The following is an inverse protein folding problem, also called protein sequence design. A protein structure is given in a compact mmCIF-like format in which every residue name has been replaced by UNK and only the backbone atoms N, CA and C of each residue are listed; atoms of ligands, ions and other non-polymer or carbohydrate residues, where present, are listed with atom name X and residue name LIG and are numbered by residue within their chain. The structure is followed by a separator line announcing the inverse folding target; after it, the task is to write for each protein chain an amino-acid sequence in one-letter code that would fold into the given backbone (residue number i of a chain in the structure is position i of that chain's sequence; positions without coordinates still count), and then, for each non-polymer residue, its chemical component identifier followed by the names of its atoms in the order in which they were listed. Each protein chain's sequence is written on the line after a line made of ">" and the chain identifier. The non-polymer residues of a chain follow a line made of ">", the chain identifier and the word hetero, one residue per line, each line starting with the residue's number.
data_IF_991629586421
#
_entry.id   IF_991629586421
#
_cell.length_a   1.000
_cell.length_b   1.000
_cell.length_c   1.000
_cell.angle_alpha   90.00
_cell.angle_beta   90.00
_cell.angle_gamma   90.00
#
_symmetry.space_group_name_H-M   'P 1'
#
loop_
_entity.id
_entity.type
_entity.pdbx_description
1 polymer ?
#
# COMPACT_ATOMS: atom_id res chain seq x y z
N UNK A 1 -21.79 -26.29 8.75
CA UNK A 1 -21.01 -26.69 8.20
C UNK A 1 -19.96 -26.09 7.08
N UNK A 2 -19.18 -25.61 7.58
CA UNK A 2 -18.49 -24.36 6.72
C UNK A 2 -17.43 -25.19 5.58
N UNK A 3 -18.10 -24.73 4.26
CA UNK A 3 -17.73 -25.40 3.15
C UNK A 3 -16.25 -24.97 3.22
N UNK A 4 -15.43 -25.74 3.34
CA UNK A 4 -14.18 -25.47 2.71
C UNK A 4 -13.43 -24.55 1.11
N UNK A 5 -13.41 -23.59 1.23
CA UNK A 5 -13.38 -22.91 0.79
C UNK A 5 -11.83 -23.39 -0.29
N UNK A 6 -11.88 -24.36 -1.27
CA UNK A 6 -10.97 -24.87 -2.23
C UNK A 6 -9.92 -24.25 -2.55
N UNK A 7 -8.74 -24.43 -2.15
CA UNK A 7 -7.37 -23.07 -2.16
C UNK A 7 -7.14 -22.65 -3.45
N UNK A 8 -7.17 -23.41 -4.67
CA UNK A 8 -7.47 -23.35 -5.87
C UNK A 8 -8.30 -21.93 -5.84
N UNK A 9 -9.49 -22.04 -5.65
CA UNK A 9 -10.81 -21.01 -6.24
C UNK A 9 -10.26 -19.75 -5.40
N UNK A 10 -9.45 -19.15 -4.42
CA UNK A 10 -8.77 -17.81 -3.34
C UNK A 10 -7.89 -17.92 -4.04
N UNK A 11 -6.60 -18.79 -4.34
CA UNK A 11 -5.91 -18.27 -5.34
C UNK A 11 -6.05 -17.53 -6.66
N UNK A 12 -6.78 -18.17 -7.39
CA UNK A 12 -7.28 -17.38 -8.94
C UNK A 12 -8.13 -16.27 -8.54
N UNK A 13 -8.73 -15.88 -7.36
CA UNK A 13 -9.62 -15.08 -6.95
C UNK A 13 -8.10 -13.97 -6.78
N UNK A 14 -7.42 -14.10 -6.01
CA UNK A 14 -6.24 -13.42 -5.54
C UNK A 14 -5.76 -12.75 -6.82
N UNK A 15 -5.27 -13.83 -7.55
CA UNK A 15 -4.80 -13.39 -8.82
C UNK A 15 -5.49 -12.39 -10.01
N UNK A 16 -6.45 -12.70 -9.95
CA UNK A 16 -7.76 -11.70 -10.87
C UNK A 16 -7.62 -10.07 -10.29
N UNK A 17 -8.09 -10.10 -8.86
CA UNK A 17 -7.80 -9.17 -8.56
C UNK A 17 -6.78 -7.98 -8.01
N UNK A 18 -5.42 -8.87 -8.25
CA UNK A 18 -3.76 -8.21 -8.33
C UNK A 18 -4.03 -7.76 -10.04
N UNK A 19 -4.50 -8.44 -10.98
CA UNK A 19 -4.25 -7.93 -11.83
C UNK A 19 -5.02 -6.54 -12.63
N UNK A 20 -6.58 -6.99 -11.60
CA UNK A 20 -7.12 -5.73 -12.17
C UNK A 20 -6.51 -4.43 -11.50
N UNK A 21 -6.31 -4.06 -10.18
CA UNK A 21 -5.07 -3.37 -9.34
C UNK A 21 -4.40 -2.89 -10.01
N UNK A 22 -3.76 -3.84 -10.71
CA UNK A 22 -2.26 -3.09 -11.41
C UNK A 22 -2.72 -2.51 -13.02
N UNK A 23 -3.85 -3.22 -13.36
CA UNK A 23 -4.07 -2.64 -15.07
C UNK A 23 -4.79 -1.14 -14.05
N UNK A 24 -5.47 -0.49 -13.26
CA UNK A 24 -5.84 0.71 -12.40
C UNK A 24 -4.82 1.49 -12.26
N UNK A 25 -3.39 1.06 -11.41
CA UNK A 25 -2.22 1.77 -11.33
C UNK A 25 -1.84 1.84 -12.90
N UNK A 26 -1.84 1.39 -13.79
CA UNK A 26 -1.17 1.99 -15.10
C UNK A 26 -1.96 3.23 -15.60
N UNK A 27 -3.53 3.05 -15.66
CA UNK A 27 -4.60 4.00 -15.92
C UNK A 27 -4.30 5.18 -15.44
N UNK A 28 -3.98 4.98 -14.00
CA UNK A 28 -3.86 6.27 -13.05
C UNK A 28 -2.45 6.98 -12.90
N UNK A 29 -1.46 6.57 -13.84
CA UNK A 29 -0.27 6.82 -14.03
C UNK A 29 0.68 6.57 -13.16
N UNK A 30 0.47 5.50 -11.95
CA UNK A 30 1.69 5.38 -10.92
C UNK A 30 2.15 4.73 -10.95
N UNK A 31 2.31 3.42 -12.31
CA UNK A 31 2.71 2.38 -12.79
C UNK A 31 3.19 2.84 -14.42
N UNK A 32 4.09 2.39 -15.02
CA UNK A 32 4.11 2.17 -16.46
C UNK A 32 3.98 0.84 -16.83
N UNK A 33 3.31 0.58 -18.02
CA UNK A 33 3.13 -0.49 -18.56
C UNK A 33 4.12 -1.71 -18.34
N UNK A 34 5.90 -0.68 -18.75
CA UNK A 34 7.06 -1.62 -18.95
C UNK A 34 7.27 -2.28 -17.34
N UNK A 35 6.97 -1.82 -16.44
CA UNK A 35 6.84 -1.82 -15.29
C UNK A 35 6.05 -3.02 -14.23
N UNK A 36 4.71 -2.84 -15.19
CA UNK A 36 3.98 -3.72 -14.84
C UNK A 36 4.10 -5.00 -15.37
N UNK A 37 4.76 -5.15 -16.49
CA UNK A 37 4.80 -6.42 -17.33
C UNK A 37 6.47 -7.25 -16.73
N UNK A 38 7.34 -6.43 -16.06
CA UNK A 38 8.58 -6.28 -15.33
C UNK A 38 7.85 -7.51 -14.07
N UNK A 39 7.25 -7.01 -13.22
CA UNK A 39 6.48 -7.05 -11.70
C UNK A 39 5.55 -8.79 -12.17
N UNK A 40 5.02 -8.68 -13.64
CA UNK A 40 4.28 -9.77 -14.01
C UNK A 40 5.51 -10.71 -14.12
N UNK A 41 6.22 -10.95 -15.10
CA UNK A 41 7.41 -12.24 -15.40
C UNK A 41 7.97 -12.15 -13.82
N UNK A 42 8.86 -11.32 -13.21
CA UNK A 42 9.10 -12.03 -11.94
C UNK A 42 8.36 -12.47 -10.76
N UNK A 43 6.81 -11.95 -11.02
CA UNK A 43 5.69 -12.83 -9.54
C UNK A 43 5.63 -14.02 -10.38
N UNK A 44 5.83 -13.96 -12.04
CA UNK A 44 5.53 -15.51 -12.49
C UNK A 44 6.91 -16.87 -12.06
N UNK A 45 7.56 -16.09 -12.39
CA UNK A 45 9.37 -16.89 -12.18
C UNK A 45 9.04 -17.09 -10.12
N UNK A 46 8.37 -16.62 -9.61
CA UNK A 46 8.65 -17.23 -8.24
C UNK A 46 8.02 -18.55 -7.87
N UNK A 47 8.99 -19.71 -7.67
CA UNK A 47 8.31 -20.83 -7.24
C UNK A 47 7.47 -20.91 -6.41
N UNK A 48 6.23 -20.91 -5.77
CA UNK A 48 5.52 -21.20 -4.48
C UNK A 48 6.26 -22.31 -3.81
N UNK A 49 7.56 -22.25 -2.70
CA UNK A 49 7.63 -23.56 -2.07
C UNK A 49 6.56 -23.66 -1.61
N UNK A 50 6.40 -24.69 -0.82
CA UNK A 50 5.18 -25.84 -0.65
C UNK A 50 5.30 -25.52 1.58
N UNK A 51 6.09 -24.94 1.73
CA UNK A 51 6.17 -24.64 3.14
C UNK A 51 6.68 -22.84 3.59
N UNK A 52 5.90 -22.12 1.76
CA UNK A 52 6.19 -20.65 2.13
C UNK A 52 5.24 -19.85 2.68
N UNK A 53 3.64 -20.95 3.05
CA UNK A 53 2.51 -20.80 3.89
C UNK A 53 2.45 -21.17 4.98
N UNK A 54 3.47 -21.94 5.44
CA UNK A 54 3.26 -22.51 6.75
C UNK A 54 3.16 -21.66 8.13
N UNK A 55 2.13 -20.59 8.17
CA UNK A 55 2.11 -19.53 9.08
C UNK A 55 1.04 -19.94 10.06
N UNK A 56 1.49 -20.71 11.17
CA UNK A 56 1.13 -20.74 12.53
C UNK A 56 -0.24 -20.20 13.33
N UNK A 57 0.00 -18.92 12.67
CA UNK A 57 -1.19 -18.10 12.77
C UNK A 57 -1.82 -16.67 12.08
N UNK A 58 -2.47 -15.64 11.99
CA UNK A 58 -2.49 -14.48 11.43
C UNK A 58 -1.71 -13.60 12.29
N UNK A 59 -1.54 -13.34 12.90
CA UNK A 59 -0.31 -12.72 13.62
C UNK A 59 1.28 -12.54 12.77
N UNK A 60 1.25 -13.69 13.06
CA UNK A 60 2.91 -14.37 12.27
C UNK A 60 2.89 -13.96 10.66
N UNK A 61 1.77 -13.86 10.05
CA UNK A 61 1.39 -13.26 8.68
C UNK A 61 1.55 -11.33 8.74
N UNK A 62 0.82 -10.90 9.93
CA UNK A 62 1.00 -9.84 9.75
C UNK A 62 1.95 -9.16 10.50
N UNK A 63 2.57 -9.95 11.60
CA UNK A 63 4.27 -9.58 11.53
C UNK A 63 5.23 -9.69 10.27
N UNK A 64 5.28 -11.00 9.58
CA UNK A 64 5.92 -11.05 8.43
C UNK A 64 6.03 -9.85 6.96
N UNK A 65 4.80 -9.82 6.74
CA UNK A 65 4.48 -8.85 6.11
C UNK A 65 4.88 -7.05 6.12
N UNK A 66 4.41 -6.70 7.58
CA UNK A 66 5.11 -5.65 8.34
C UNK A 66 6.67 -5.45 8.02
N UNK A 67 7.42 -6.91 8.46
CA UNK A 67 8.84 -6.56 8.74
C UNK A 67 9.81 -6.84 7.41
N UNK A 68 8.95 -7.40 5.82
CA UNK A 68 9.37 -7.56 4.17
C UNK A 68 8.90 -6.01 3.95
N UNK A 69 7.65 -5.31 4.72
CA UNK A 69 7.60 -3.43 4.34
C UNK A 69 8.64 -3.24 4.51
N UNK A 70 9.39 -2.88 5.90
CA UNK A 70 10.44 -2.44 6.59
C UNK A 70 11.75 -2.55 5.24
N UNK A 71 11.63 -4.03 5.50
CA UNK A 71 13.02 -4.22 4.68
C UNK A 71 13.13 -3.50 2.65
N UNK A 72 11.77 -3.15 2.65
CA UNK A 72 11.41 -2.45 1.39
C UNK A 72 11.49 -1.61 1.57
N UNK A 73 11.41 -0.33 2.49
CA UNK A 73 11.22 0.76 2.85
C UNK A 73 9.90 1.22 2.51
N UNK A 74 8.48 0.75 2.96
CA UNK A 74 7.43 0.68 2.18
C UNK A 74 6.26 0.94 3.28
N UNK A 75 7.30 1.05 4.62
CA UNK A 75 6.58 1.59 5.77
C UNK A 75 7.43 3.03 6.96
N UNK A 76 8.06 3.60 5.45
CA UNK A 76 8.49 4.88 5.87
C UNK A 76 7.09 5.55 6.19
N UNK A 77 6.71 6.16 7.35
CA UNK A 77 5.48 7.17 7.88
C UNK A 77 5.58 8.36 7.20
N UNK A 78 4.72 8.54 6.19
CA UNK A 78 4.55 9.60 5.94
C UNK A 78 4.92 10.71 6.71
N UNK A 79 5.55 11.87 6.52
CA UNK A 79 5.78 12.67 7.24
C UNK A 79 4.64 13.46 7.40
N UNK A 80 4.13 13.85 8.85
CA UNK A 80 2.90 13.96 9.28
C UNK A 80 2.63 14.98 8.27
N UNK A 81 1.05 15.20 7.66
CA UNK A 81 0.48 16.02 6.67
C UNK A 81 0.71 17.45 7.08
N UNK A 82 1.34 18.13 6.97
CA UNK A 82 1.48 19.89 7.46
C UNK A 82 0.08 20.28 7.33
N UNK A 83 -0.69 21.26 8.11
CA UNK A 83 -1.83 21.87 7.48
C UNK A 83 -1.20 22.65 7.13
N UNK A 84 -2.30 23.02 6.23
CA UNK A 84 -2.55 24.32 5.13
C UNK A 84 -2.87 25.33 5.71
N UNK A 85 -3.12 26.85 5.39
CA UNK A 85 -3.47 28.32 5.80
C UNK A 85 -5.03 27.90 4.84
N UNK A 86 -6.30 27.56 5.20
CA UNK A 86 -7.42 27.93 4.03
C UNK A 86 -7.45 29.35 4.13
N UNK A 87 -6.69 30.87 4.12
CA UNK A 87 -6.79 32.12 3.40
C UNK A 87 -6.15 32.12 2.11
N UNK A 88 -4.64 31.46 2.34
CA UNK A 88 -3.37 31.85 1.22
C UNK A 88 -2.97 30.35 1.06
N UNK A 89 -2.86 29.51 1.41
CA UNK A 89 -2.91 28.25 0.82
C UNK A 89 -0.59 27.65 1.56
N UNK A 90 -0.71 28.47 2.42
CA UNK A 90 0.66 28.43 2.81
C UNK A 90 0.75 27.29 3.73
N UNK A 91 1.94 26.64 4.23
CA UNK A 91 1.97 25.30 5.11
C UNK A 91 2.09 26.07 6.11
N UNK A 92 1.23 25.58 7.48
CA UNK A 92 1.51 26.32 8.83
C UNK A 92 1.69 25.03 9.80
N UNK A 93 2.30 25.26 11.26
CA UNK A 93 2.37 24.86 12.11
C UNK A 93 0.82 24.07 12.66
N UNK A 94 1.17 22.70 13.18
CA UNK A 94 -0.56 22.42 13.91
C UNK A 94 -0.99 23.07 15.20
N UNK A 95 0.22 24.01 15.62
CA UNK A 95 0.02 24.62 17.25
C UNK A 95 -0.25 26.16 16.36
N UNK A 96 -0.01 26.46 15.12
CA UNK A 96 -0.21 28.07 15.39
C UNK A 96 -1.50 28.96 15.20
N UNK A 97 -1.53 29.72 16.18
CA UNK A 97 -3.64 30.54 16.29
C UNK A 97 -3.86 31.05 15.22
N UNK A 98 -2.48 31.67 14.36
CA UNK A 98 -2.71 32.65 12.91
C UNK A 98 -1.37 32.59 12.06
N UNK A 99 -2.31 32.56 10.83
CA UNK A 99 -1.06 32.54 9.91
C UNK A 99 -0.01 33.76 9.81
N UNK A 100 1.18 33.18 9.62
CA UNK A 100 1.74 34.39 9.66
C UNK A 100 2.00 35.10 8.83
N UNK A 101 1.54 34.73 7.29
CA UNK A 101 1.61 35.07 6.12
C UNK A 101 0.61 36.19 5.84
N UNK A 102 -0.65 35.53 5.92
CA UNK A 102 -1.87 36.22 5.54
C UNK A 102 -2.78 36.44 7.04
N UNK A 103 -2.56 36.75 8.14
CA UNK A 103 -3.22 36.97 9.60
C UNK A 103 -4.23 36.02 9.91
N UNK A 104 -4.83 35.28 8.45
CA UNK A 104 -5.99 34.12 8.71
C UNK A 104 -5.85 33.51 10.47
N UNK A 105 -6.90 33.25 10.99
CA UNK A 105 -7.26 32.84 11.79
C UNK A 105 -7.32 30.89 12.23
N UNK A 106 -6.43 30.40 12.47
CA UNK A 106 -6.46 28.96 12.64
C UNK A 106 -7.24 28.23 13.46
N UNK A 107 -6.64 28.25 14.94
CA UNK A 107 -7.52 27.97 15.98
C UNK A 107 -8.10 28.50 16.57
#
# INVERSE_FOLDING_TARGET
>A
MSEDIKFPHAVVVNRNLLAILMDALVENGTLSEETRDKIIDEALSIEAKENALNMSSGEDFVKEVFNKGDQLGLTASAPPAKPVCPGCGVEVKLDQKFCTNCGQKLI
#
